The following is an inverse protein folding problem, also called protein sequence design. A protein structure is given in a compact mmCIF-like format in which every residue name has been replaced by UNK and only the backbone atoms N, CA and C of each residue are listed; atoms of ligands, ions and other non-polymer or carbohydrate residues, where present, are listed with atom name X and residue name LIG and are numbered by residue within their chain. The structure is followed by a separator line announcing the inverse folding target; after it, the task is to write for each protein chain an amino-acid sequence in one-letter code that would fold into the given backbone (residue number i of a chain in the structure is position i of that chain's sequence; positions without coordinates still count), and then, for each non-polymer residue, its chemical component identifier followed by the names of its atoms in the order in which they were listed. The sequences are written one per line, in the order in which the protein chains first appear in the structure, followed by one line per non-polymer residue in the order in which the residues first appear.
data_IF_777013345424
#
_entry.id   IF_777013345424
#
_cell.length_a   1.000
_cell.length_b   1.000
_cell.length_c   1.000
_cell.angle_alpha   90.00
_cell.angle_beta   90.00
_cell.angle_gamma   90.00
#
_symmetry.space_group_name_H-M   'P 1'
#
loop_
_entity.id
_entity.type
_entity.pdbx_description
1 polymer ?
#
# COMPACT_ATOMS: atom_id res chain seq x y z
N UNK A 1 -8.40 -18.04 23.55
CA UNK A 1 -9.51 -18.05 22.65
C UNK A 1 -10.21 -19.35 23.32
N UNK A 2 -9.94 -20.56 23.15
CA UNK A 2 -10.69 -22.05 23.76
C UNK A 2 -10.93 -21.87 25.00
N UNK A 3 -10.76 -21.04 26.36
CA UNK A 3 -11.31 -20.67 27.38
C UNK A 3 -12.81 -19.85 27.03
N UNK A 4 -12.66 -19.55 26.55
CA UNK A 4 -13.76 -18.23 25.86
C UNK A 4 -14.77 -18.64 25.01
N UNK A 5 -14.74 -19.89 24.81
CA UNK A 5 -15.46 -20.52 23.89
C UNK A 5 -15.13 -19.85 22.08
N UNK A 6 -14.07 -19.75 22.10
CA UNK A 6 -13.61 -19.58 20.59
C UNK A 6 -13.01 -20.33 19.88
N UNK A 7 -12.90 -21.30 19.25
CA UNK A 7 -12.26 -22.25 18.73
C UNK A 7 -11.85 -21.90 17.16
N UNK A 8 -10.31 -21.78 17.24
CA UNK A 8 -9.85 -20.70 15.68
C UNK A 8 -9.08 -21.63 15.81
N UNK A 9 -8.27 -22.02 14.05
CA UNK A 9 -7.32 -22.64 13.68
C UNK A 9 -6.16 -21.55 13.26
N UNK A 10 -6.45 -20.36 13.26
CA UNK A 10 -5.51 -19.04 12.95
C UNK A 10 -5.79 -17.80 13.54
N UNK A 11 -4.71 -17.14 13.59
CA UNK A 11 -5.13 -15.60 13.94
C UNK A 11 -4.54 -15.18 12.79
N UNK A 12 -4.43 -15.54 11.52
CA UNK A 12 -4.06 -14.17 10.71
C UNK A 12 -5.55 -13.68 10.56
N UNK A 13 -5.10 -12.51 9.48
CA UNK A 13 -5.84 -10.96 9.51
C UNK A 13 -6.90 -11.15 8.67
N UNK A 14 -7.69 -12.20 8.22
CA UNK A 14 -8.54 -12.23 7.56
C UNK A 14 -9.61 -13.23 8.82
N UNK A 15 -8.76 -14.32 9.70
CA UNK A 15 -9.38 -14.76 10.44
C UNK A 15 -9.87 -13.45 11.81
N UNK A 16 -8.96 -12.81 11.92
CA UNK A 16 -9.14 -12.08 13.63
C UNK A 16 -10.64 -10.84 12.65
N UNK A 17 -10.09 -10.83 11.30
CA UNK A 17 -11.50 -9.49 11.11
C UNK A 17 -13.16 -10.31 11.11
N UNK A 18 -12.89 -12.01 11.00
CA UNK A 18 -14.55 -12.51 10.75
C UNK A 18 -14.88 -12.27 12.75
N UNK A 19 -13.48 -12.68 13.34
CA UNK A 19 -13.69 -12.96 14.61
C UNK A 19 -14.27 -11.85 15.76
N UNK A 20 -13.28 -10.25 15.49
CA UNK A 20 -14.23 -9.09 15.32
C UNK A 20 -15.80 -8.86 15.26
N UNK A 21 -16.32 -9.89 14.31
CA UNK A 21 -17.70 -9.44 13.94
C UNK A 21 -18.44 -9.97 15.08
N UNK A 22 -18.07 -11.47 15.55
CA UNK A 22 -19.21 -12.16 16.90
C UNK A 22 -18.08 -12.05 18.14
N UNK A 23 -17.12 -11.63 18.29
CA UNK A 23 -16.52 -11.81 19.68
C UNK A 23 -17.27 -10.90 20.72
N UNK A 24 -17.17 -11.46 22.08
CA UNK A 24 -17.53 -10.63 23.19
C UNK A 24 -16.39 -9.22 23.27
N UNK A 25 -17.47 -8.84 24.19
CA UNK A 25 -16.58 -7.06 24.27
C UNK A 25 -15.09 -7.01 24.62
N UNK A 26 -14.49 -8.17 25.94
CA UNK A 26 -13.23 -8.38 26.28
C UNK A 26 -12.38 -9.10 25.16
N UNK A 27 -12.99 -9.98 24.61
CA UNK A 27 -11.86 -10.56 23.05
C UNK A 27 -12.15 -9.46 22.24
N UNK A 28 -12.48 -8.82 21.76
CA UNK A 28 -12.94 -7.69 20.87
C UNK A 28 -11.98 -6.91 21.20
N UNK A 29 -11.62 -6.06 22.32
CA UNK A 29 -10.39 -5.72 22.64
C UNK A 29 -9.01 -5.86 22.48
N UNK A 30 -8.86 -7.55 22.66
CA UNK A 30 -7.78 -7.88 22.84
C UNK A 30 -7.24 -8.15 21.39
N UNK A 31 -8.48 -8.62 20.60
CA UNK A 31 -8.55 -8.65 18.79
C UNK A 31 -7.87 -7.77 18.40
N UNK A 32 -8.55 -6.57 18.53
CA UNK A 32 -8.34 -5.05 18.38
C UNK A 32 -6.51 -4.95 18.33
N UNK A 33 -6.54 -4.92 19.31
CA UNK A 33 -5.14 -4.87 20.06
C UNK A 33 -3.78 -5.47 19.05
N UNK A 34 -4.54 -6.65 18.60
CA UNK A 34 -3.43 -8.00 17.99
C UNK A 34 -3.64 -7.22 16.73
N UNK A 35 -4.72 -6.63 16.10
CA UNK A 35 -4.90 -6.45 14.85
C UNK A 35 -3.88 -5.18 14.58
N UNK A 36 -4.05 -3.94 15.68
CA UNK A 36 -3.43 -3.02 15.62
C UNK A 36 -1.62 -3.39 15.40
N UNK A 37 -1.44 -4.47 16.51
CA UNK A 37 -0.07 -4.89 16.41
C UNK A 37 0.59 -5.60 15.12
N UNK A 38 0.09 -6.19 15.02
CA UNK A 38 0.17 -6.76 12.74
C UNK A 38 0.23 -5.92 12.40
N UNK A 39 0.22 -4.59 12.38
CA UNK A 39 0.66 -3.57 11.11
C UNK A 39 1.80 -3.56 11.03
N UNK A 40 1.90 -4.29 10.00
CA UNK A 40 4.04 -4.20 9.47
C UNK A 40 4.31 -3.19 8.86
N UNK A 41 3.38 -1.78 8.51
CA UNK A 41 3.86 -0.68 8.18
C UNK A 41 4.83 0.03 9.20
N UNK A 42 4.10 0.01 10.50
CA UNK A 42 4.61 0.66 11.87
C UNK A 42 5.85 -0.13 11.88
N UNK A 43 6.50 -1.03 11.51
CA UNK A 43 7.39 -2.20 11.66
C UNK A 43 8.60 -0.79 10.93
N UNK A 44 8.39 -0.26 9.77
CA UNK A 44 8.53 0.48 9.06
C UNK A 44 9.47 1.48 9.19
N UNK A 45 9.49 2.03 10.17
CA UNK A 45 9.71 3.28 10.78
C UNK A 45 11.34 2.74 12.00
N UNK A 46 11.16 1.60 12.15
CA UNK A 46 12.23 0.91 12.47
C UNK A 46 13.19 0.57 11.81
N UNK A 47 12.68 0.01 10.55
CA UNK A 47 13.88 -0.51 9.52
C UNK A 47 14.11 1.11 8.78
N UNK A 48 13.85 2.08 8.81
CA UNK A 48 14.03 3.55 8.59
C UNK A 48 15.60 3.62 9.68
N UNK A 49 15.37 3.43 11.00
CA UNK A 49 15.98 3.90 11.96
C UNK A 49 17.07 3.14 11.33
N UNK A 50 17.14 1.61 11.32
CA UNK A 50 18.17 0.91 11.19
C UNK A 50 18.85 0.82 9.99
N UNK A 51 18.15 1.76 8.64
CA UNK A 51 18.98 1.72 7.59
C UNK A 51 19.58 3.41 7.18
N UNK A 52 19.17 4.15 8.45
CA UNK A 52 19.62 5.27 7.90
C UNK A 52 21.59 5.60 8.54
N UNK A 53 22.27 6.34 7.39
CA UNK A 53 23.68 6.39 7.68
C UNK A 53 24.10 7.54 8.26
N UNK A 54 25.26 7.73 8.36
CA UNK A 54 25.67 9.13 9.25
C UNK A 54 25.25 10.55 8.92
N UNK A 55 25.00 10.27 7.81
CA UNK A 55 24.70 11.43 6.80
C UNK A 55 23.19 11.57 6.92
N UNK A 56 22.39 10.92 7.25
CA UNK A 56 20.84 11.00 7.65
C UNK A 56 20.13 10.33 5.96
N UNK A 57 21.20 9.56 5.01
CA UNK A 57 20.28 8.88 3.93
C UNK A 57 20.28 7.24 4.39
N UNK A 58 19.48 6.85 3.37
CA UNK A 58 19.19 5.37 3.54
C UNK A 58 19.91 4.47 2.01
N UNK A 59 21.00 3.80 2.27
CA UNK A 59 21.39 3.45 1.19
C UNK A 59 21.29 2.11 1.11
N UNK A 60 21.49 1.26 -0.27
CA UNK A 60 20.92 -0.08 -0.01
C UNK A 60 20.01 -0.53 -0.22
N UNK A 61 19.38 0.27 -0.43
CA UNK A 61 17.61 0.22 -1.18
C UNK A 61 17.16 -0.91 -2.00
N UNK A 62 17.64 -0.93 -2.80
CA UNK A 62 17.43 -1.90 -4.12
C UNK A 62 18.76 -2.58 -4.55
N UNK A 63 18.27 -3.97 -5.25
CA UNK A 63 19.05 -4.80 -5.71
C UNK A 63 19.09 -5.13 -7.22
N UNK A 64 19.83 -5.08 -7.53
CA UNK A 64 19.72 -4.95 -9.40
C UNK A 64 19.33 -6.54 -9.46
N UNK A 65 18.94 -7.10 -10.48
CA UNK A 65 18.33 -9.17 -10.51
C UNK A 65 17.89 -9.54 -9.03
N UNK A 66 17.29 -8.67 -8.46
CA UNK A 66 17.23 -9.23 -6.69
C UNK A 66 15.86 -10.60 -6.66
N UNK A 67 14.93 -10.34 -7.48
CA UNK A 67 14.05 -11.11 -7.90
C UNK A 67 14.10 -12.52 -9.01
N UNK A 68 15.09 -13.37 -8.55
CA UNK A 68 15.49 -14.09 -9.76
C UNK A 68 14.68 -15.19 -10.33
N UNK A 69 12.87 -14.99 -10.30
CA UNK A 69 12.38 -15.41 -11.32
C UNK A 69 11.84 -14.97 -12.09
N UNK A 70 12.01 -13.48 -12.21
CA UNK A 70 11.29 -12.39 -13.31
C UNK A 70 12.71 -11.37 -13.74
N UNK A 71 13.71 -11.41 -12.55
CA UNK A 71 15.01 -10.72 -13.35
C UNK A 71 14.70 -9.22 -12.45
N UNK A 72 13.46 -9.40 -12.11
CA UNK A 72 12.98 -7.29 -11.65
C UNK A 72 14.27 -7.39 -10.41
N UNK A 73 13.98 -5.65 -10.53
CA UNK A 73 15.08 -4.94 -9.00
C UNK A 73 13.94 -5.46 -7.72
N UNK A 74 14.68 -6.34 -6.91
CA UNK A 74 13.95 -6.00 -5.90
C UNK A 74 14.19 -5.08 -4.54
N UNK A 75 12.98 -5.13 -3.62
CA UNK A 75 13.84 -3.68 -2.16
C UNK A 75 14.87 -4.83 -1.39
N UNK A 76 15.06 -3.95 -0.82
CA UNK A 76 15.91 -4.25 0.33
C UNK A 76 15.57 -3.09 1.38
N UNK A 77 15.97 -3.91 3.22
CA UNK A 77 15.97 -2.83 3.50
C UNK A 77 14.29 -2.53 4.25
N UNK A 78 13.72 -1.23 4.33
CA UNK A 78 12.99 -0.97 3.86
C UNK A 78 11.96 -0.87 2.96
N UNK A 79 11.91 -1.80 1.76
CA UNK A 79 11.15 -2.22 0.89
C UNK A 79 10.47 -0.87 0.06
N UNK A 80 10.74 -0.04 -0.13
CA UNK A 80 9.92 0.98 -0.40
C UNK A 80 8.67 0.91 -1.70
N UNK A 81 9.16 0.16 -2.43
CA UNK A 81 7.92 -0.15 -3.05
C UNK A 81 6.48 -1.08 -2.54
N UNK A 82 6.81 -1.78 -1.55
CA UNK A 82 5.54 -2.40 -0.80
C UNK A 82 5.12 -1.04 0.50
N UNK A 83 5.44 -0.11 0.68
CA UNK A 83 5.00 0.97 1.36
C UNK A 83 3.75 1.76 0.79
N UNK A 84 2.75 1.65 1.86
CA UNK A 84 1.48 2.32 1.54
C UNK A 84 1.19 3.01 1.36
N UNK A 85 -0.05 3.11 -0.07
CA UNK A 85 -0.45 4.92 -0.56
C UNK A 85 -0.93 6.10 0.41
N UNK A 86 -0.64 6.65 0.56
CA UNK A 86 -1.48 8.41 1.52
C UNK A 86 -2.69 8.53 0.82
N UNK A 87 -3.78 8.06 1.72
CA UNK A 87 -5.40 8.62 1.01
C UNK A 87 -5.64 9.52 2.28
N UNK A 88 -5.13 10.14 3.23
CA UNK A 88 -5.09 11.07 4.20
C UNK A 88 -5.50 12.31 3.90
N UNK A 89 -6.92 13.11 3.66
CA UNK A 89 -6.85 14.89 3.63
C UNK A 89 -6.02 15.67 3.59
N UNK A 90 -5.86 15.32 5.36
CA UNK A 90 -5.37 16.16 6.14
C UNK A 90 -3.65 15.69 6.91
N UNK A 91 -3.47 15.41 5.53
CA UNK A 91 -1.60 14.39 5.83
C UNK A 91 -0.78 15.57 6.52
N UNK A 92 -0.61 16.60 6.60
CA UNK A 92 0.55 17.81 6.71
C UNK A 92 -0.02 17.83 8.45
N UNK A 93 -0.77 17.88 8.51
CA UNK A 93 -1.67 18.53 10.17
C UNK A 93 -1.67 16.99 11.11
N UNK A 94 -1.69 15.87 10.52
CA UNK A 94 -1.75 14.83 11.09
C UNK A 94 -0.02 14.19 11.40
N UNK A 95 0.72 14.53 10.23
CA UNK A 95 2.37 14.88 10.56
C UNK A 95 2.68 15.74 11.54
N UNK A 96 2.17 16.96 11.69
CA UNK A 96 2.67 17.81 12.54
C UNK A 96 2.14 17.60 13.95
N UNK A 97 1.28 16.85 14.36
CA UNK A 97 1.04 16.24 15.56
C UNK A 97 1.89 15.19 15.69
N UNK A 98 2.36 14.46 14.97
CA UNK A 98 2.96 13.42 15.36
C UNK A 98 4.62 13.45 15.39
N UNK A 99 4.36 15.01 15.04
CA UNK A 99 6.14 15.69 15.22
C UNK A 99 6.40 16.23 16.60
N UNK A 100 4.90 16.29 17.37
CA UNK A 100 5.21 17.77 18.17
C UNK A 100 4.67 16.13 20.16
N UNK A 101 4.99 14.93 18.98
CA UNK A 101 5.06 13.55 20.06
C UNK A 101 3.47 13.45 21.27
N UNK A 102 2.52 14.54 20.78
CA UNK A 102 1.57 14.24 21.79
C UNK A 102 0.26 13.05 20.78
N UNK A 103 0.26 12.32 22.04
CA UNK A 103 0.30 10.56 21.69
C UNK A 103 -1.07 10.91 22.39
N UNK A 104 -1.55 12.39 23.42
CA UNK A 104 -2.91 12.03 23.90
C UNK A 104 -4.01 12.74 22.84
N UNK A 105 -3.70 13.82 21.97
CA UNK A 105 -4.08 14.36 21.16
C UNK A 105 -4.00 13.57 20.30
N UNK A 106 -3.53 12.94 19.52
CA UNK A 106 -3.41 12.04 18.08
C UNK A 106 -4.75 11.31 18.65
N UNK A 107 -4.35 10.32 19.68
CA UNK A 107 -5.34 9.52 19.82
C UNK A 107 -6.87 9.94 20.46
N UNK A 108 -7.17 11.26 20.28
CA UNK A 108 -8.13 11.64 20.22
C UNK A 108 -9.14 12.88 19.03
N UNK A 109 -7.92 12.69 18.10
CA UNK A 109 -8.39 12.98 17.41
C UNK A 109 -8.47 12.17 16.01
N UNK A 110 -7.87 10.71 15.81
CA UNK A 110 -7.92 9.96 15.38
C UNK A 110 -8.32 8.59 16.19
N UNK A 111 -9.03 7.68 15.43
CA UNK A 111 -9.69 6.43 15.76
C UNK A 111 -8.21 5.56 15.71
N UNK A 112 -7.14 5.56 15.20
CA UNK A 112 -6.05 4.62 15.21
C UNK A 112 -4.81 5.18 15.07
N UNK A 113 -4.16 5.29 16.29
CA UNK A 113 -2.47 6.19 15.70
C UNK A 113 -1.79 5.06 14.59
N UNK A 114 -1.91 3.73 14.85
CA UNK A 114 -0.68 2.68 13.61
C UNK A 114 -1.54 3.24 12.68
N UNK A 115 -3.10 3.51 12.38
CA UNK A 115 -3.35 3.94 10.79
C UNK A 115 -2.67 5.52 10.23
N UNK A 116 -2.61 6.18 11.33
CA UNK A 116 -2.26 7.28 11.01
C UNK A 116 -0.56 7.24 10.88
N UNK A 117 -0.18 6.31 11.42
CA UNK A 117 1.58 6.17 11.08
C UNK A 117 1.88 5.45 9.98
N UNK A 118 1.00 4.57 9.52
CA UNK A 118 0.98 4.07 8.45
C UNK A 118 1.05 4.66 6.67
N UNK A 119 -0.17 6.07 7.33
CA UNK A 119 -0.20 6.84 6.08
C UNK A 119 1.01 7.48 5.91
N UNK A 120 1.40 7.90 7.27
CA UNK A 120 2.61 8.73 7.19
C UNK A 120 3.88 8.58 6.65
N UNK A 121 3.90 7.22 6.24
CA UNK A 121 5.36 6.77 6.44
C UNK A 121 5.81 7.14 5.01
N UNK A 122 5.37 7.20 4.01
CA UNK A 122 5.92 7.52 3.22
C UNK A 122 6.51 9.43 3.13
N UNK A 123 6.04 10.31 3.87
CA UNK A 123 6.53 11.70 4.60
C UNK A 123 7.44 11.39 5.03
N UNK A 124 8.34 10.65 5.42
CA UNK A 124 9.85 10.08 6.21
C UNK A 124 10.82 10.43 5.01
N UNK A 125 10.53 9.96 3.58
CA UNK A 125 11.04 10.26 2.12
C UNK A 125 11.14 11.86 1.83
N UNK A 126 12.27 12.76 2.39
CA UNK A 126 12.71 13.99 1.76
C UNK A 126 13.67 13.89 0.56
N UNK A 127 13.44 14.57 -0.24
CA UNK A 127 14.75 15.15 -1.10
C UNK A 127 15.84 15.92 -0.28
N UNK A 128 17.15 16.37 -0.59
CA UNK A 128 18.08 16.78 -0.19
C UNK A 128 18.04 18.37 -0.82
N UNK A 129 18.38 19.20 0.04
CA UNK A 129 18.31 21.07 0.10
C UNK A 129 18.71 20.81 -1.09
N UNK A 130 17.32 22.18 -2.03
CA UNK A 130 17.80 22.30 -3.34
C UNK A 130 17.13 21.35 -4.61
N UNK A 131 16.77 20.06 -4.28
CA UNK A 131 16.35 18.99 -4.71
C UNK A 131 15.00 18.49 -4.83
N UNK A 132 14.43 18.01 -5.20
CA UNK A 132 12.90 17.13 -5.80
C UNK A 132 12.82 15.93 -6.03
N UNK A 133 12.28 15.33 -5.66
CA UNK A 133 11.43 13.73 -6.04
C UNK A 133 10.70 13.97 -7.50
N UNK A 134 11.06 13.38 -8.75
CA UNK A 134 10.24 13.22 -9.67
C UNK A 134 10.28 11.78 -9.73
N UNK A 135 8.59 11.57 -9.63
CA UNK A 135 8.41 10.48 -9.40
C UNK A 135 7.33 10.18 -10.13
N UNK A 136 7.47 8.77 -11.53
CA UNK A 136 7.10 8.69 -12.47
C UNK A 136 6.90 6.71 -12.76
N UNK A 137 5.62 6.15 -13.22
CA UNK A 137 5.78 5.09 -13.69
C UNK A 137 5.30 5.11 -14.96
N UNK A 138 5.05 3.28 -15.44
CA UNK A 138 4.71 3.37 -16.43
C UNK A 138 3.09 2.74 -16.68
N UNK A 139 2.51 3.29 -16.91
CA UNK A 139 1.13 2.30 -16.67
C UNK A 139 0.42 1.56 -17.48
N UNK A 140 0.42 0.40 -17.03
CA UNK A 140 0.38 -1.06 -17.75
C UNK A 140 1.45 -1.45 -18.72
N UNK A 141 2.95 -1.77 -18.80
CA UNK A 141 3.63 -1.51 -19.30
C UNK A 141 3.84 -2.74 -20.14
N UNK A 142 3.86 -3.83 -19.05
CA UNK A 142 3.57 -5.54 -19.43
C UNK A 142 2.48 -5.44 -20.72
N UNK A 143 1.49 -4.88 -20.47
CA UNK A 143 0.35 -4.87 -21.42
C UNK A 143 0.71 -4.27 -22.78
N UNK A 144 1.44 -3.24 -22.38
CA UNK A 144 1.68 -2.08 -23.40
C UNK A 144 2.71 -3.30 -25.12
N UNK A 145 3.75 -3.61 -24.05
CA UNK A 145 4.87 -4.60 -24.40
C UNK A 145 4.48 -5.69 -25.34
N UNK A 146 3.62 -6.45 -24.57
CA UNK A 146 2.88 -7.57 -25.10
C UNK A 146 1.90 -7.39 -26.06
N UNK A 147 0.91 -6.00 -26.10
CA UNK A 147 0.05 -6.12 -27.31
C UNK A 147 0.83 -5.64 -28.29
N UNK A 148 2.14 -4.76 -28.37
CA UNK A 148 2.99 -4.33 -29.55
C UNK A 148 3.69 -5.36 -30.05
N UNK A 149 4.38 -6.79 -29.04
CA UNK A 149 5.06 -8.12 -29.47
C UNK A 149 4.03 -8.62 -30.05
N UNK A 150 2.70 -8.90 -29.72
CA UNK A 150 1.58 -9.75 -30.41
C UNK A 150 0.64 -8.70 -31.83
N UNK A 151 1.23 -7.67 -31.82
CA UNK A 151 0.68 -7.44 -33.21
C UNK A 151 -0.87 -6.72 -32.56
N UNK A 152 -1.21 -6.86 -31.74
CA UNK A 152 -3.05 -6.75 -31.54
C UNK A 152 -3.08 -5.36 -31.70
N UNK A 153 -3.35 -4.63 -32.93
CA UNK A 153 -3.58 -3.05 -33.30
C UNK A 153 -4.77 -2.52 -32.36
N UNK A 154 -5.51 -3.09 -32.01
CA UNK A 154 -6.75 -3.03 -31.04
C UNK A 154 -6.59 -1.99 -29.28
N UNK A 155 -5.40 -2.77 -28.87
CA UNK A 155 -4.91 -2.41 -27.56
C UNK A 155 -4.13 -1.37 -27.90
N UNK A 156 -3.55 -1.72 -28.92
CA UNK A 156 -2.52 -0.59 -29.13
C UNK A 156 -3.34 0.76 -29.29
N UNK A 157 -4.50 1.11 -30.12
CA UNK A 157 -5.30 2.15 -29.82
C UNK A 157 -6.11 2.46 -28.65
N UNK A 158 -5.96 1.31 -28.16
CA UNK A 158 -6.68 2.12 -26.86
C UNK A 158 -5.65 2.92 -25.77
N UNK A 159 -4.40 2.04 -25.94
CA UNK A 159 -3.30 2.77 -25.07
C UNK A 159 -3.03 4.14 -25.87
N UNK A 160 -3.06 4.68 -26.80
CA UNK A 160 -3.11 6.03 -27.53
C UNK A 160 -4.34 6.52 -27.43
N UNK A 161 -4.99 6.24 -27.41
CA UNK A 161 -6.26 6.90 -26.78
C UNK A 161 -6.59 7.35 -25.24
N UNK A 162 -5.59 7.04 -24.75
CA UNK A 162 -5.61 6.90 -22.69
C UNK A 162 -6.62 6.23 -22.20
N UNK A 163 -7.33 5.11 -23.08
CA UNK A 163 -8.52 4.20 -22.36
C UNK A 163 -8.05 3.13 -21.49
N UNK A 164 -8.85 2.95 -20.90
CA UNK A 164 -8.57 2.18 -19.96
C UNK A 164 -8.65 0.82 -20.71
N UNK A 165 -7.20 -0.39 -20.31
CA UNK A 165 -7.26 -1.22 -21.11
C UNK A 165 -7.79 -2.61 -20.41
N UNK A 166 -8.52 -2.46 -19.28
CA UNK A 166 -9.26 -3.64 -18.74
C UNK A 166 -10.37 -3.50 -18.94
N UNK A 167 -11.06 -2.55 -18.68
CA UNK A 167 -12.22 -2.04 -19.44
C UNK A 167 -12.74 -2.38 -21.03
N UNK A 168 -11.77 -1.94 -21.84
CA UNK A 168 -11.75 -2.74 -23.22
C UNK A 168 -11.72 -4.43 -23.29
N UNK A 169 -10.54 -4.58 -22.60
CA UNK A 169 -9.97 -5.97 -22.83
C UNK A 169 -11.84 -6.82 -22.26
N UNK A 170 -12.62 -6.53 -20.74
CA UNK A 170 -13.51 -7.19 -20.39
C UNK A 170 -14.92 -7.35 -21.73
N UNK A 171 -14.99 -6.29 -21.96
CA UNK A 171 -15.72 -5.37 -23.42
C UNK A 171 -15.78 -6.41 -24.45
N UNK A 172 -14.31 -6.46 -24.71
CA UNK A 172 -14.41 -7.43 -26.31
C UNK A 172 -14.64 -9.05 -25.92
N UNK A 173 -14.21 -9.77 -24.23
CA UNK A 173 -13.78 -10.85 -23.93
C UNK A 173 -15.50 -11.39 -23.71
N UNK A 174 -16.34 -10.09 -22.71
CA UNK A 174 -17.47 -10.40 -22.31
C UNK A 174 -19.10 -10.36 -22.84
N UNK A 175 -18.51 -9.67 -24.22
CA UNK A 175 -19.54 -8.71 -25.38
C UNK A 175 -20.51 -7.41 -24.11
N UNK A 176 -20.07 -6.88 -23.18
CA UNK A 176 -20.53 -5.39 -22.37
C UNK A 176 -20.20 -4.57 -22.59
N UNK A 177 -20.72 -3.92 -22.46
CA UNK A 177 -20.56 -2.02 -22.55
C UNK A 177 -19.56 -1.61 -21.49
N UNK A 178 -18.62 -0.79 -21.98
CA UNK A 178 -17.55 -0.25 -21.48
C UNK A 178 -18.26 0.67 -20.01
N UNK A 179 -19.57 1.29 -20.49
CA UNK A 179 -19.66 2.08 -19.33
C UNK A 179 -20.54 1.16 -18.19
N UNK A 180 -20.68 -0.24 -18.51
CA UNK A 180 -21.15 -1.01 -17.17
C UNK A 180 -20.04 -2.06 -16.55
N UNK A 181 -18.37 -2.15 -17.19
CA UNK A 181 -17.64 -2.57 -16.71
C UNK A 181 -17.19 -1.47 -15.16
N UNK A 182 -17.63 -2.11 -14.29
CA UNK A 182 -16.87 -1.78 -13.23
C UNK A 182 -15.48 -1.35 -12.87
N UNK A 183 -15.12 -0.49 -12.27
CA UNK A 183 -13.52 -0.05 -12.30
C UNK A 183 -13.19 -1.02 -11.88
N UNK A 184 -11.69 -1.96 -11.59
CA UNK A 184 -11.29 -2.64 -10.40
C UNK A 184 -10.86 -1.91 -9.44
N UNK A 185 -11.09 -2.69 -8.13
CA UNK A 185 -10.80 -1.98 -7.24
C UNK A 185 -9.27 -1.15 -6.97
N UNK A 186 -8.42 -1.54 -8.23
CA UNK A 186 -6.75 -1.08 -8.20
C UNK A 186 -7.13 0.04 -9.22
N UNK A 187 -8.27 0.10 -10.02
CA UNK A 187 -8.18 1.64 -10.87
C UNK A 187 -8.41 2.82 -9.72
N UNK A 188 -9.23 2.44 -9.11
CA UNK A 188 -9.95 4.02 -7.66
C UNK A 188 -8.60 4.36 -7.18
N UNK A 189 -7.09 3.41 -7.40
CA UNK A 189 -6.15 4.45 -6.75
C UNK A 189 -4.94 5.37 -7.98
N UNK A 190 -5.78 5.45 -9.29
CA UNK A 190 -4.88 5.95 -10.04
C UNK A 190 -5.60 7.68 -10.24
N UNK A 191 -6.52 7.88 -9.34
CA UNK A 191 -7.52 9.27 -9.45
C UNK A 191 -6.17 10.21 -8.47
#
# INVERSE_FOLDING_TARGET
LTKHGLEVDSLDKKAVKELLKTAPPELAEVLELRRQLAKSSVKKYQAMQNAVCADGRARGMFQFYGANRSGRWAGRLIQLQNLPQNHMAHLEDARSLVRSGDYSLLSTLYDSVPEVLSELIRTAFVPREGYKFIVSDFSAIEARVLSFLAGESWRLKVFAENGDIYCASASAMFHVCLLYTSPSPRDGLLS
#
